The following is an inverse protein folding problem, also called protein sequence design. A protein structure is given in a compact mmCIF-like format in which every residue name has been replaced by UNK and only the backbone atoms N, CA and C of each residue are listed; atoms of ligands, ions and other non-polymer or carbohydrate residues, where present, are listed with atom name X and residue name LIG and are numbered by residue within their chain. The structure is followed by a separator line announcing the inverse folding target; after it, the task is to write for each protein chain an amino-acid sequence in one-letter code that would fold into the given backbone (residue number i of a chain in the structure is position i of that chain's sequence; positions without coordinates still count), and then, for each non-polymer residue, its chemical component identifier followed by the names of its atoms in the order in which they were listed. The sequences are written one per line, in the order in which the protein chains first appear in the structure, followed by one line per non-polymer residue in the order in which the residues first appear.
data_IF_922699858144
#
_entry.id   IF_922699858144
#
_cell.length_a   1.000
_cell.length_b   1.000
_cell.length_c   1.000
_cell.angle_alpha   90.00
_cell.angle_beta   90.00
_cell.angle_gamma   90.00
#
_symmetry.space_group_name_H-M   'P 1'
#
loop_
_entity.id
_entity.type
_entity.pdbx_description
1 polymer ?
#
# COMPACT_ATOMS: atom_id res chain seq x y z
N UNK A 1 9.47 12.29 8.58
CA UNK A 1 10.41 12.34 9.49
C UNK A 1 9.87 13.60 10.34
N UNK A 2 9.76 14.84 9.94
CA UNK A 2 9.38 16.19 10.90
C UNK A 2 8.67 15.99 11.19
N UNK A 3 7.39 15.03 10.88
CA UNK A 3 6.10 14.67 11.34
C UNK A 3 6.04 13.17 13.00
N UNK A 4 7.41 12.81 12.87
CA UNK A 4 7.73 11.89 14.18
C UNK A 4 8.46 12.45 15.08
N UNK A 5 9.24 13.77 14.26
CA UNK A 5 9.98 14.00 15.76
C UNK A 5 9.01 15.51 16.14
N UNK A 6 8.14 15.53 15.82
CA UNK A 6 7.31 16.71 16.08
C UNK A 6 5.93 16.02 17.20
N UNK A 7 5.92 14.92 16.96
CA UNK A 7 4.71 13.87 18.07
C UNK A 7 6.00 12.93 18.95
N UNK A 8 7.26 13.46 19.10
CA UNK A 8 8.25 12.80 19.87
C UNK A 8 8.24 10.96 19.77
N UNK A 9 7.86 10.60 18.78
CA UNK A 9 7.79 8.83 18.55
C UNK A 9 9.42 8.15 17.67
N UNK A 10 10.72 8.77 17.91
CA UNK A 10 11.32 8.43 16.91
C UNK A 10 12.47 7.20 17.48
N UNK A 11 12.36 6.96 18.65
CA UNK A 11 12.07 5.72 19.72
C UNK A 11 11.22 4.50 18.71
N UNK A 12 10.03 4.94 18.77
CA UNK A 12 9.01 3.57 18.20
C UNK A 12 9.42 3.68 16.46
N UNK A 13 8.78 4.92 15.72
CA UNK A 13 8.98 4.64 14.41
C UNK A 13 10.38 5.41 13.60
N UNK A 14 10.89 4.31 12.40
CA UNK A 14 12.15 4.30 12.31
C UNK A 14 11.82 4.59 10.60
N UNK A 15 12.18 5.63 9.64
CA UNK A 15 11.69 6.71 8.27
C UNK A 15 13.02 5.80 7.42
N UNK A 16 12.92 4.82 6.66
CA UNK A 16 13.81 4.36 5.86
C UNK A 16 13.55 4.98 4.40
N UNK A 17 14.37 5.47 3.80
CA UNK A 17 14.24 6.08 2.40
C UNK A 17 14.57 5.07 1.49
N UNK A 18 14.16 4.62 0.51
CA UNK A 18 14.64 3.64 -0.64
C UNK A 18 13.38 3.36 -1.21
N UNK A 19 13.74 2.59 -2.58
CA UNK A 19 12.69 1.81 -3.33
C UNK A 19 12.50 0.60 -3.08
N UNK A 20 10.87 0.61 -3.00
CA UNK A 20 10.24 -0.97 -3.23
C UNK A 20 10.95 -2.33 -3.93
N UNK A 21 10.83 -1.54 -4.76
CA UNK A 21 11.17 -2.70 -6.40
C UNK A 21 12.65 -3.10 -5.78
N UNK A 22 13.49 -2.49 -4.90
CA UNK A 22 15.17 -2.83 -4.78
C UNK A 22 15.10 -2.00 -3.36
N UNK A 23 14.54 -3.55 -2.53
CA UNK A 23 14.69 -3.15 -0.70
C UNK A 23 15.83 -2.47 -0.36
N UNK A 24 16.09 -1.36 0.80
CA UNK A 24 16.82 -0.78 1.14
C UNK A 24 17.42 -2.37 1.82
N UNK A 25 19.35 -2.44 1.78
CA UNK A 25 19.98 -3.23 2.52
C UNK A 25 19.14 -3.76 3.73
N UNK A 26 18.83 -2.51 4.52
CA UNK A 26 18.34 -2.92 5.86
C UNK A 26 16.86 -3.58 6.23
N UNK A 27 16.53 -3.88 5.26
CA UNK A 27 14.92 -4.76 5.17
C UNK A 27 15.09 -5.57 4.30
N UNK A 28 16.36 -6.05 3.66
CA UNK A 28 16.72 -7.68 3.11
C UNK A 28 16.55 -8.59 4.01
N UNK A 29 17.00 -8.76 4.90
CA UNK A 29 16.80 -10.16 6.07
C UNK A 29 15.98 -9.66 7.23
N UNK A 30 14.74 -8.71 7.03
CA UNK A 30 13.82 -8.35 8.19
C UNK A 30 12.79 -8.74 7.77
N UNK A 31 11.49 -9.37 8.36
CA UNK A 31 10.26 -9.93 8.25
C UNK A 31 9.32 -9.05 9.30
N UNK A 32 8.11 -8.68 8.93
CA UNK A 32 7.11 -8.36 9.86
C UNK A 32 6.42 -8.81 10.51
N UNK A 33 5.73 -8.81 11.53
CA UNK A 33 4.26 -9.10 11.60
C UNK A 33 3.19 -8.47 10.74
N UNK A 34 3.36 -7.41 10.11
CA UNK A 34 2.03 -6.72 10.00
C UNK A 34 3.27 -5.52 8.85
N UNK A 35 2.42 -5.89 7.64
CA UNK A 35 2.82 -4.55 6.73
C UNK A 35 1.63 -3.98 5.88
N UNK A 36 1.74 -2.98 6.08
CA UNK A 36 0.40 -1.90 5.51
C UNK A 36 1.10 -0.88 4.79
N UNK A 37 -0.09 -0.73 3.58
CA UNK A 37 0.25 0.05 2.12
C UNK A 37 -1.32 1.09 2.12
N UNK A 38 -0.95 2.14 1.51
CA UNK A 38 -2.06 2.53 0.81
C UNK A 38 -1.41 3.49 -0.72
N UNK A 39 -1.07 2.17 -1.59
CA UNK A 39 -0.68 2.19 -2.50
C UNK A 39 -1.01 3.03 -3.70
N UNK A 40 -0.41 4.06 -4.37
CA UNK A 40 -0.69 4.98 -5.48
C UNK A 40 -1.90 3.78 -6.20
N UNK A 41 -3.20 4.94 -6.40
CA UNK A 41 -5.00 4.62 -6.61
C UNK A 41 -4.71 4.39 -8.07
N UNK A 42 -4.35 5.42 -8.96
CA UNK A 42 -4.73 5.35 -10.48
C UNK A 42 -3.55 5.23 -11.01
N UNK A 43 -4.22 3.88 -12.46
CA UNK A 43 -2.63 3.94 -13.44
C UNK A 43 -2.06 5.00 -13.93
N UNK A 44 -0.91 4.89 -14.17
CA UNK A 44 -0.03 6.05 -14.75
C UNK A 44 -0.78 6.34 -16.33
N UNK A 45 -1.29 5.90 -16.72
CA UNK A 45 -2.38 6.16 -18.28
C UNK A 45 -3.61 7.28 -17.70
N UNK A 46 -3.61 7.07 -16.67
CA UNK A 46 -5.02 8.21 -16.58
C UNK A 46 -5.08 9.27 -16.40
N UNK A 47 -5.67 10.04 -17.47
CA UNK A 47 -5.82 11.52 -17.71
C UNK A 47 -6.00 12.53 -16.49
N UNK A 48 -6.08 12.20 -15.73
CA UNK A 48 -6.17 13.19 -14.39
C UNK A 48 -5.16 13.26 -13.03
N UNK A 49 -4.17 14.08 -14.40
CA UNK A 49 -2.74 14.30 -13.46
C UNK A 49 -2.78 15.48 -13.02
N UNK A 50 -2.33 15.20 -11.59
CA UNK A 50 -2.47 16.25 -10.33
C UNK A 50 -1.69 17.29 -10.52
N UNK A 51 -1.96 18.58 -10.60
CA UNK A 51 -1.01 19.71 -11.03
C UNK A 51 0.10 19.52 -9.61
N UNK A 52 0.04 19.25 -8.85
CA UNK A 52 1.43 18.91 -8.00
C UNK A 52 2.00 17.17 -8.38
N UNK A 53 3.62 17.28 -8.96
CA UNK A 53 4.07 16.69 -9.20
C UNK A 53 4.11 15.67 -8.25
N UNK A 54 4.20 15.54 -6.57
CA UNK A 54 4.47 15.31 -5.28
C UNK A 54 3.26 14.82 -5.02
N UNK A 55 2.20 15.18 -5.23
CA UNK A 55 0.61 14.64 -4.94
C UNK A 55 0.36 13.32 -6.37
N UNK A 56 1.02 14.02 -7.71
CA UNK A 56 0.79 12.93 -8.70
C UNK A 56 1.40 11.38 -8.53
N UNK A 57 2.68 11.45 -8.07
CA UNK A 57 3.67 10.36 -7.66
C UNK A 57 2.81 9.62 -6.49
N UNK A 58 2.14 10.38 -5.67
CA UNK A 58 1.32 9.35 -4.30
C UNK A 58 0.12 9.18 -5.33
N UNK A 59 -0.69 9.36 -6.22
CA UNK A 59 -2.18 9.28 -6.17
C UNK A 59 -1.88 7.77 -7.43
N UNK A 60 -1.23 8.15 -8.53
CA UNK A 60 -0.77 7.76 -9.95
C UNK A 60 0.80 6.66 -9.76
N UNK A 61 0.21 5.42 -10.48
CA UNK A 61 1.64 4.81 -10.50
C UNK A 61 2.54 4.80 -11.24
N UNK A 62 3.16 6.30 -10.87
CA UNK A 62 4.47 6.65 -11.82
C UNK A 62 5.56 6.08 -11.37
N UNK A 63 5.40 5.91 -10.34
CA UNK A 63 7.14 5.33 -9.82
C UNK A 63 7.29 3.96 -9.27
N UNK A 64 5.57 3.13 -9.12
CA UNK A 64 5.62 1.96 -8.74
C UNK A 64 4.21 1.48 -8.88
N UNK A 65 4.56 0.52 -9.69
CA UNK A 65 2.86 -0.56 -9.99
C UNK A 65 2.00 -1.06 -8.50
N UNK A 66 0.71 -1.05 -8.85
CA UNK A 66 -0.09 -2.11 -7.75
C UNK A 66 0.43 -3.04 -7.42
N UNK A 67 0.94 -3.92 -8.75
CA UNK A 67 1.87 -5.39 -8.42
C UNK A 67 3.33 -4.95 -8.08
N UNK A 68 4.23 -4.19 -8.06
CA UNK A 68 5.68 -3.95 -7.21
C UNK A 68 5.04 -3.90 -5.69
N UNK A 69 3.89 -3.32 -5.50
CA UNK A 69 3.49 -3.07 -4.11
C UNK A 69 3.52 -4.10 -3.42
N UNK A 70 2.25 -5.39 -3.88
CA UNK A 70 2.17 -5.89 -3.34
C UNK A 70 3.41 -7.32 -3.26
N UNK A 71 4.07 -7.51 -4.30
CA UNK A 71 5.39 -7.96 -3.97
C UNK A 71 6.25 -7.58 -2.99
N UNK A 72 6.35 -6.32 -2.97
CA UNK A 72 7.30 -5.87 -1.75
C UNK A 72 6.50 -6.16 -0.93
N UNK A 73 5.69 -6.15 -0.51
CA UNK A 73 4.84 -6.79 1.16
C UNK A 73 4.64 -7.76 1.45
N UNK A 74 4.60 -8.64 0.35
CA UNK A 74 4.60 -10.33 0.63
C UNK A 74 6.13 -11.04 1.42
N UNK A 75 7.20 -10.11 0.39
CA UNK A 75 8.66 -10.22 0.64
C UNK A 75 8.91 -9.96 1.85
N UNK A 76 8.29 -9.13 2.83
CA UNK A 76 8.46 -8.46 3.91
C UNK A 76 7.50 -9.06 5.18
N UNK A 77 6.71 -9.67 4.79
CA UNK A 77 5.67 -10.16 5.67
C UNK A 77 6.19 -11.42 6.27
N UNK A 78 6.57 -11.97 7.62
CA UNK A 78 6.50 -13.19 7.82
C UNK A 78 5.38 -13.86 7.82
N UNK A 79 5.93 -14.97 7.44
CA UNK A 79 5.11 -16.60 7.45
C UNK A 79 4.43 -16.36 8.66
N UNK A 80 2.44 -16.96 8.50
CA UNK A 80 1.51 -16.72 9.56
C UNK A 80 1.66 -15.08 9.85
N UNK A 81 2.16 -14.14 9.03
CA UNK A 81 1.85 -12.36 9.43
C UNK A 81 0.60 -11.84 8.39
N UNK A 82 0.35 -10.87 8.82
CA UNK A 82 -0.52 -10.11 8.07
C UNK A 82 -0.54 -8.96 6.72
N UNK A 83 -1.09 -9.17 6.14
CA UNK A 83 -0.23 -7.77 4.99
C UNK A 83 -2.18 -6.97 4.46
N UNK A 84 -2.24 -5.53 4.93
CA UNK A 84 -2.77 -5.04 5.09
C UNK A 84 -2.84 -3.67 3.81
N UNK A 85 -3.68 -3.58 2.77
CA UNK A 85 -4.10 -2.53 1.46
C UNK A 85 -5.02 -1.90 1.72
N UNK A 86 -5.17 -0.29 1.37
CA UNK A 86 -6.16 0.62 1.42
C UNK A 86 -6.14 1.02 -0.08
N UNK A 87 -7.41 1.13 -0.79
CA UNK A 87 -7.30 1.17 -2.13
C UNK A 87 -8.84 1.61 -2.39
N UNK A 88 -9.18 2.15 -3.91
CA UNK A 88 -10.27 2.40 -4.63
C UNK A 88 -11.09 0.99 -4.97
N UNK A 89 -12.53 0.88 -4.60
CA UNK A 89 -13.00 -0.32 -4.85
C UNK A 89 -13.05 -0.67 -6.39
N UNK A 90 -13.06 0.09 -7.57
CA UNK A 90 -12.96 -0.61 -9.13
C UNK A 90 -11.41 -0.90 -9.29
N UNK A 91 -10.62 -1.18 -8.49
CA UNK A 91 -9.44 -1.76 -8.07
C UNK A 91 -9.16 -3.04 -7.51
N UNK A 92 -10.80 -3.63 -7.00
CA UNK A 92 -11.03 -5.10 -6.35
C UNK A 92 -10.51 -6.01 -6.62
N UNK A 93 -11.18 -6.17 -7.97
CA UNK A 93 -10.06 -7.39 -8.78
C UNK A 93 -8.55 -7.60 -9.18
N UNK A 94 -8.05 -6.66 -8.91
CA UNK A 94 -6.82 -6.34 -9.69
C UNK A 94 -6.02 -6.57 -8.06
N UNK A 95 -6.58 -6.19 -7.00
CA UNK A 95 -5.78 -6.15 -5.92
C UNK A 95 -5.99 -8.14 -5.44
N UNK A 96 -7.39 -8.74 -5.81
CA UNK A 96 -7.81 -10.15 -5.08
C UNK A 96 -6.66 -10.87 -6.33
N UNK A 97 -6.62 -10.32 -7.56
CA UNK A 97 -5.50 -11.42 -8.53
C UNK A 97 -4.34 -11.38 -8.26
N UNK A 98 -3.48 -9.99 -7.73
CA UNK A 98 -2.07 -10.04 -7.11
C UNK A 98 -2.22 -10.19 -6.05
N UNK A 99 -3.02 -9.98 -4.93
CA UNK A 99 -2.69 -10.83 -3.79
C UNK A 99 -2.35 -12.28 -4.40
N UNK A 100 -3.37 -12.67 -4.42
CA UNK A 100 -3.28 -14.48 -5.02
C UNK A 100 -2.14 -15.35 -5.58
N UNK A 101 -1.47 -13.95 -6.41
CA UNK A 101 -0.53 -14.29 -7.34
C UNK A 101 1.03 -14.23 -5.95
N UNK A 102 0.85 -13.56 -5.23
CA UNK A 102 2.14 -13.03 -4.41
C UNK A 102 1.67 -13.85 -3.38
N UNK A 103 0.55 -14.69 -3.52
CA UNK A 103 0.27 -16.27 -2.50
C UNK A 103 0.01 -15.49 -1.15
N UNK A 104 -0.73 -14.20 -0.56
CA UNK A 104 -0.91 -13.53 -0.01
C UNK A 104 -2.50 -13.67 -0.43
N UNK A 105 -3.27 -14.68 0.59
CA UNK A 105 -4.62 -14.77 0.48
C UNK A 105 -5.59 -14.02 1.51
N UNK A 106 -6.36 -13.16 0.40
CA UNK A 106 -7.08 -12.44 1.37
C UNK A 106 -8.13 -13.38 1.92
N UNK A 107 -8.32 -12.74 3.39
CA UNK A 107 -9.28 -13.10 4.06
C UNK A 107 -9.97 -12.55 4.89
N UNK A 108 -9.75 -10.99 4.26
CA UNK A 108 -11.05 -9.81 5.10
C UNK A 108 -11.39 -8.53 4.43
N UNK A 109 -12.34 -7.84 3.57
CA UNK A 109 -12.30 -6.89 3.46
C UNK A 109 -13.65 -6.12 3.77
N UNK A 110 -13.19 -4.68 3.53
CA UNK A 110 -14.11 -3.55 3.77
C UNK A 110 -13.79 -2.63 3.40
N UNK A 111 -15.33 -2.71 2.67
CA UNK A 111 -15.82 -1.09 2.02
C UNK A 111 -16.23 0.00 3.01
N UNK A 112 -15.66 1.10 2.27
CA UNK A 112 -15.92 2.59 2.96
C UNK A 112 -17.29 3.20 2.38
N UNK A 113 -17.82 3.43 3.03
CA UNK A 113 -19.14 4.35 2.47
C UNK A 113 -18.59 5.94 3.20
N UNK A 114 -18.78 7.00 2.08
CA UNK A 114 -19.04 8.07 2.71
C UNK A 114 -20.40 8.70 3.27
N UNK A 115 -21.09 8.28 3.34
CA UNK A 115 -22.49 8.10 3.48
C UNK A 115 -23.59 6.98 3.64
N UNK A 116 -24.47 6.68 4.58
CA UNK A 116 -25.29 5.87 4.50
C UNK A 116 -26.23 5.57 2.71
N UNK A 117 -26.45 4.88 2.11
CA UNK A 117 -26.89 4.41 1.12
C UNK A 117 -26.29 5.18 -0.25
N UNK A 118 -24.57 5.06 -0.16
CA UNK A 118 -23.70 5.29 -1.56
C UNK A 118 -22.77 4.67 -1.62
N UNK A 119 -22.40 4.99 -3.01
CA UNK A 119 -21.59 4.05 -3.55
C UNK A 119 -20.27 3.87 -2.47
N UNK A 120 -19.33 2.79 -2.20
CA UNK A 120 -18.45 2.98 -1.59
C UNK A 120 -16.92 3.76 -2.38
N UNK A 121 -16.07 4.60 -1.94
CA UNK A 121 -15.13 5.33 -2.16
C UNK A 121 -13.73 4.68 -1.47
N UNK A 122 -13.81 3.95 -0.81
CA UNK A 122 -12.54 2.98 -0.69
C UNK A 122 -12.76 1.58 -0.29
N UNK A 123 -12.05 0.81 -0.48
CA UNK A 123 -11.90 -0.31 0.42
C UNK A 123 -10.74 -0.99 1.42
N UNK A 124 -11.06 -1.38 1.98
CA UNK A 124 -9.78 -1.88 3.00
C UNK A 124 -9.88 -3.68 2.58
N UNK A 125 -8.25 -4.38 2.26
CA UNK A 125 -8.35 -5.74 2.23
C UNK A 125 -7.26 -5.96 3.06
N UNK A 126 -7.01 -7.50 3.83
CA UNK A 126 -6.07 -8.23 4.53
C UNK A 126 -6.05 -9.32 3.54
N UNK A 127 -4.83 -9.73 4.00
CA UNK A 127 -4.32 -11.31 3.18
C UNK A 127 -3.87 -11.86 4.36
#
# INVERSE_FOLDING_TARGET
RQNVVLNELETEIRIITGDLRALPQELVDRRFDWVLSNPPYWKASSHLHSASPVLARAKFELTCTLEEVIAAAARLCRSGGRVGFVHLPERLTDLLALMRAERLEPKRLCLVYPKPGTAPHRLLIEG
#
